data_IF_749773437265
#
_entry.id   IF_749773437265
#
_cell.length_a   1.000
_cell.length_b   1.000
_cell.length_c   1.000
_cell.angle_alpha   90.00
_cell.angle_beta   90.00
_cell.angle_gamma   90.00
#
_symmetry.space_group_name_H-M   'P 1'
#
loop_
_entity.id
_entity.type
_entity.pdbx_description
1 polymer ?
#
# COMPACT_ATOMS: atom_id res chain seq x y z
N UNK A 1 25.56 -2.91 -15.66
CA UNK A 1 24.60 -3.13 -14.78
C UNK A 1 23.91 -4.43 -14.91
N UNK A 2 23.84 -5.58 -14.03
CA UNK A 2 22.69 -7.03 -15.02
C UNK A 2 20.90 -6.27 -14.54
N UNK A 3 20.39 -7.08 -15.11
CA UNK A 3 18.95 -6.82 -14.84
C UNK A 3 18.89 -7.59 -13.13
N UNK A 4 17.73 -6.86 -12.84
CA UNK A 4 17.26 -7.01 -10.91
C UNK A 4 15.54 -7.43 -11.34
N UNK A 5 15.50 -8.37 -10.59
CA UNK A 5 14.34 -8.67 -10.78
C UNK A 5 13.10 -8.26 -9.43
N UNK A 6 13.39 -7.84 -7.98
CA UNK A 6 13.12 -7.10 -7.28
C UNK A 6 14.02 -6.21 -6.27
N UNK A 7 13.20 -5.19 -5.65
CA UNK A 7 14.15 -4.37 -4.54
C UNK A 7 13.37 -3.63 -3.66
N UNK A 8 13.85 -4.13 -2.48
CA UNK A 8 13.64 -3.72 -1.18
C UNK A 8 14.15 -2.53 -0.72
N UNK A 9 13.14 -1.93 -0.19
CA UNK A 9 13.44 -0.64 1.28
C UNK A 9 14.23 -0.80 2.60
N UNK A 10 14.88 -0.22 3.14
CA UNK A 10 14.99 0.01 4.16
C UNK A 10 15.38 1.15 4.32
N UNK A 11 14.48 1.91 5.53
CA UNK A 11 14.12 3.09 5.66
C UNK A 11 14.15 2.83 7.42
N UNK A 12 15.57 3.85 7.54
CA UNK A 12 15.87 4.00 8.75
C UNK A 12 15.24 5.74 8.93
N UNK A 13 14.44 5.74 9.77
CA UNK A 13 13.59 7.40 10.28
C UNK A 13 14.09 7.82 11.71
N UNK A 14 15.43 8.03 11.99
CA UNK A 14 16.20 8.58 13.01
C UNK A 14 16.11 9.69 13.99
N UNK A 15 15.60 9.63 15.21
CA UNK A 15 15.55 10.95 16.08
C UNK A 15 16.49 10.94 16.84
N UNK A 16 17.62 12.27 16.39
CA UNK A 16 18.86 12.61 16.88
C UNK A 16 18.56 13.12 18.06
N UNK A 17 19.64 12.65 19.11
CA UNK A 17 19.76 13.29 20.26
C UNK A 17 17.96 13.71 21.26
N UNK A 18 17.42 12.77 20.67
CA UNK A 18 15.32 13.20 21.36
C UNK A 18 14.80 14.30 20.88
N UNK A 19 15.43 14.76 20.08
CA UNK A 19 15.33 16.40 19.99
C UNK A 19 13.93 16.17 18.73
N UNK A 20 13.61 15.19 18.41
CA UNK A 20 12.60 15.53 16.76
C UNK A 20 10.96 15.32 17.65
N UNK A 21 10.17 15.49 16.89
CA UNK A 21 8.62 15.68 17.60
C UNK A 21 8.18 14.27 18.48
N UNK A 22 7.48 15.04 18.97
CA UNK A 22 7.33 13.75 20.50
C UNK A 22 5.89 13.14 19.69
N UNK A 23 5.13 13.65 18.52
CA UNK A 23 3.86 12.81 18.21
C UNK A 23 4.23 12.22 17.19
N UNK A 24 2.99 11.52 16.81
CA UNK A 24 2.88 11.14 15.78
C UNK A 24 2.89 11.79 14.83
N UNK A 25 3.65 11.78 13.48
CA UNK A 25 3.37 12.60 12.69
C UNK A 25 3.44 11.47 11.12
N UNK A 26 2.69 12.51 10.06
CA UNK A 26 2.59 11.65 8.87
C UNK A 26 3.39 12.11 8.07
N UNK A 27 4.37 10.82 7.43
CA UNK A 27 5.34 11.19 6.27
C UNK A 27 5.62 10.17 4.88
N UNK A 28 5.64 10.65 4.52
CA UNK A 28 6.11 9.85 3.28
C UNK A 28 7.38 10.22 2.24
N UNK A 29 7.82 9.08 1.71
CA UNK A 29 8.47 9.01 0.41
C UNK A 29 8.15 9.05 -0.90
N UNK A 30 8.60 9.44 -1.81
CA UNK A 30 8.42 10.03 -3.31
C UNK A 30 8.96 10.02 -4.04
N UNK A 31 9.12 9.04 -5.25
CA UNK A 31 10.20 8.96 -6.29
C UNK A 31 9.42 9.49 -7.82
N UNK A 32 10.05 10.08 -8.11
CA UNK A 32 9.62 10.68 -9.39
C UNK A 32 9.87 9.78 -11.18
N UNK A 33 8.69 9.93 -11.25
CA UNK A 33 8.32 8.78 -12.15
C UNK A 33 9.13 9.25 -13.91
N UNK A 34 8.74 8.14 -14.49
CA UNK A 34 9.50 8.68 -16.19
C UNK A 34 8.44 9.72 -17.20
N UNK A 35 7.05 10.04 -16.21
CA UNK A 35 6.77 11.19 -16.90
C UNK A 35 6.45 12.82 -16.50
N UNK A 36 7.91 12.47 -15.55
CA UNK A 36 7.95 13.50 -14.06
C UNK A 36 6.94 13.82 -13.06
N UNK A 37 5.83 12.89 -12.84
CA UNK A 37 4.88 13.02 -11.70
C UNK A 37 5.83 12.07 -11.10
N UNK A 38 5.28 12.93 -9.11
CA UNK A 38 5.59 12.26 -8.46
C UNK A 38 4.82 11.29 -8.08
N UNK A 39 5.48 9.92 -7.39
CA UNK A 39 4.60 8.63 -6.95
C UNK A 39 5.07 8.37 -5.54
N UNK A 40 3.90 8.34 -4.75
CA UNK A 40 4.39 8.26 -3.47
C UNK A 40 4.51 6.71 -3.24
N UNK A 41 5.97 6.05 -2.36
CA UNK A 41 6.24 4.78 -2.63
C UNK A 41 5.92 4.29 -1.20
N UNK A 42 6.22 5.20 -0.03
CA UNK A 42 6.26 4.60 1.45
C UNK A 42 5.31 5.63 2.20
N UNK A 43 4.18 5.31 2.94
CA UNK A 43 3.86 6.20 3.52
C UNK A 43 4.48 5.65 5.03
N UNK A 44 4.83 6.48 6.16
CA UNK A 44 4.79 6.05 7.38
C UNK A 44 4.50 6.86 8.34
N UNK A 45 4.22 6.67 9.61
CA UNK A 45 3.71 7.01 11.25
C UNK A 45 5.25 7.55 12.26
N UNK A 46 5.63 8.85 12.40
CA UNK A 46 6.57 8.82 12.77
C UNK A 46 6.23 8.42 14.53
N UNK A 47 7.39 7.86 15.15
CA UNK A 47 7.09 7.19 16.50
C UNK A 47 7.46 8.16 17.53
N UNK A 48 6.49 8.80 18.61
CA UNK A 48 6.31 9.59 19.61
C UNK A 48 7.83 10.08 19.69
N UNK A 49 8.78 10.66 19.29
CA UNK A 49 9.93 10.94 19.41
C UNK A 49 11.19 9.74 19.51
N UNK A 50 11.18 9.34 19.25
CA UNK A 50 11.87 7.89 18.86
C UNK A 50 12.35 7.72 17.04
N UNK A 51 13.40 6.66 17.29
CA UNK A 51 13.91 6.03 16.39
C UNK A 51 13.16 4.83 15.94
N UNK A 52 12.75 4.45 14.22
CA UNK A 52 12.61 3.17 14.08
C UNK A 52 12.71 3.15 12.67
N UNK A 53 13.10 1.84 12.16
CA UNK A 53 13.44 1.41 10.87
C UNK A 53 12.56 0.86 10.36
N UNK A 54 11.84 0.70 9.14
CA UNK A 54 11.18 -0.14 8.12
C UNK A 54 11.71 -0.88 7.06
N UNK A 55 11.41 -2.48 6.78
CA UNK A 55 11.97 -2.61 5.54
C UNK A 55 10.40 -2.66 4.22
N UNK A 56 10.34 -2.43 3.30
CA UNK A 56 9.45 -2.34 2.35
C UNK A 56 9.51 -2.55 1.24
N UNK A 57 9.19 -3.79 0.88
CA UNK A 57 9.37 -3.65 -0.68
C UNK A 57 8.13 -3.36 -1.79
N UNK A 58 9.27 -2.97 -2.53
CA UNK A 58 9.08 -1.62 -3.67
C UNK A 58 9.12 -2.32 -4.98
N UNK A 59 9.09 -3.75 -5.20
CA UNK A 59 9.31 -4.08 -6.61
C UNK A 59 8.37 -4.12 -7.34
N UNK A 60 7.09 -3.63 -7.36
CA UNK A 60 6.34 -3.02 -8.31
C UNK A 60 6.52 -1.30 -8.81
N UNK A 61 7.93 -1.05 -8.16
CA UNK A 61 7.77 0.16 -8.46
C UNK A 61 9.54 0.21 -9.54
N UNK A 62 10.09 -1.27 -9.60
CA UNK A 62 11.29 -1.15 -9.66
C UNK A 62 11.80 -0.65 -11.36
N UNK A 63 11.06 -0.60 -11.99
CA UNK A 63 10.63 -0.26 -13.85
C UNK A 63 11.68 1.43 -13.16
N UNK A 64 10.22 2.16 -12.33
CA UNK A 64 11.13 3.59 -12.14
C UNK A 64 12.40 3.85 -10.86
N UNK A 65 12.86 2.96 -10.50
CA UNK A 65 14.08 2.96 -9.52
C UNK A 65 15.07 2.79 -10.09
N UNK A 66 15.28 2.34 -11.50
CA UNK A 66 16.62 2.01 -11.93
C UNK A 66 17.37 3.68 -12.18
N UNK A 67 18.49 3.70 -12.47
CA UNK A 67 19.38 4.66 -12.94
C UNK A 67 19.66 5.82 -12.25
N UNK A 68 19.12 7.19 -12.95
CA UNK A 68 18.76 8.42 -11.86
C UNK A 68 17.67 8.52 -11.14
N UNK A 69 17.52 8.59 -10.16
CA UNK A 69 16.11 8.41 -8.99
C UNK A 69 16.25 9.75 -8.66
N UNK A 70 15.13 10.79 -8.78
CA UNK A 70 15.32 11.59 -7.93
C UNK A 70 14.13 11.69 -6.36
N UNK A 71 13.89 11.76 -5.36
CA UNK A 71 13.55 11.29 -4.37
C UNK A 71 13.59 12.58 -3.87
N UNK A 72 11.98 12.81 -3.33
CA UNK A 72 11.79 13.58 -1.84
C UNK A 72 11.05 13.00 -1.05
N UNK A 73 11.32 13.54 0.27
CA UNK A 73 10.93 12.84 1.63
C UNK A 73 10.16 14.59 2.30
N UNK A 74 8.61 14.29 2.87
CA UNK A 74 8.38 15.04 3.84
C UNK A 74 7.96 14.59 5.04
N UNK A 75 7.56 15.37 5.54
CA UNK A 75 7.09 15.04 7.47
C UNK A 75 6.35 16.22 7.90
N UNK A 76 5.52 15.78 8.16
CA UNK A 76 4.19 16.57 8.77
C UNK A 76 4.41 17.30 10.16
N UNK A 77 5.46 18.51 10.00
CA UNK A 77 5.93 18.36 11.56
C UNK A 77 6.70 19.97 12.00
N UNK A 78 6.86 20.29 12.68
CA UNK A 78 6.89 21.65 13.14
C UNK A 78 7.62 21.83 14.79
N UNK A 79 8.29 20.68 14.58
CA UNK A 79 8.94 20.40 16.12
C UNK A 79 10.34 19.44 15.79
N UNK A 80 11.31 20.01 16.14
CA UNK A 80 12.38 18.95 16.20
C UNK A 80 12.74 18.30 14.26
N UNK A 81 13.99 17.80 14.55
CA UNK A 81 14.44 17.46 12.96
C UNK A 81 14.24 15.79 13.11
N UNK A 82 14.14 15.30 11.92
CA UNK A 82 14.22 14.16 11.64
C UNK A 82 14.89 13.29 10.83
N UNK A 83 15.56 12.83 10.90
CA UNK A 83 17.59 12.22 10.10
C UNK A 83 16.65 11.27 8.77
N UNK A 84 16.63 10.84 8.63
CA UNK A 84 16.32 9.26 7.10
C UNK A 84 17.77 8.92 6.39
N UNK A 85 17.99 7.83 6.62
CA UNK A 85 18.13 6.76 5.92
C UNK A 85 17.60 5.97 5.13
N UNK A 86 17.61 6.27 3.62
CA UNK A 86 17.12 5.09 2.50
C UNK A 86 17.79 4.45 1.98
N UNK A 87 17.63 3.20 1.99
CA UNK A 87 18.93 2.31 1.15
C UNK A 87 18.02 1.12 0.15
N UNK A 88 17.92 1.14 -1.02
CA UNK A 88 17.58 0.19 -1.82
C UNK A 88 18.73 -0.67 -2.26
N UNK A 89 17.46 -1.85 -1.39
CA UNK A 89 18.83 -3.37 -2.04
C UNK A 89 17.75 -4.16 -3.17
N UNK A 90 18.73 -4.02 -4.10
CA UNK A 90 18.25 -4.32 -5.55
C UNK A 90 18.82 -5.94 -5.42
N UNK A 91 17.94 -6.94 -6.06
CA UNK A 91 18.41 -8.49 -6.34
C UNK A 91 18.44 -8.88 -8.19
N UNK A 92 19.33 -9.44 -8.14
CA UNK A 92 19.77 -9.80 -9.50
C UNK A 92 18.85 -10.85 -9.80
N UNK A 93 18.09 -10.43 -11.17
CA UNK A 93 17.18 -11.38 -12.10
C UNK A 93 16.63 -11.07 -12.74
N UNK A 94 16.31 -11.99 -13.98
CA UNK A 94 15.38 -10.85 -14.72
C UNK A 94 13.89 -10.69 -14.45
N UNK A 95 13.23 -9.66 -14.55
CA UNK A 95 11.92 -9.30 -14.28
C UNK A 95 11.00 -10.05 -14.39
N UNK A 96 10.23 -10.45 -14.00
CA UNK A 96 8.70 -10.91 -14.91
C UNK A 96 8.50 -10.06 -15.76
N UNK A 97 8.52 -8.81 -15.90
CA UNK A 97 7.61 -7.91 -16.92
C UNK A 97 9.14 -7.23 -17.69
N UNK A 98 8.80 -7.16 -19.11
CA UNK A 98 9.41 -6.13 -19.58
C UNK A 98 9.64 -4.80 -19.01
N UNK A 99 8.72 -4.01 -19.01
CA UNK A 99 8.25 -2.69 -18.82
C UNK A 99 7.16 -2.26 -17.92
N UNK A 100 7.20 -1.38 -17.23
CA UNK A 100 5.99 -1.24 -16.14
C UNK A 100 5.89 0.10 -16.09
N UNK A 101 4.74 0.34 -15.68
CA UNK A 101 3.90 2.00 -15.17
C UNK A 101 3.17 2.18 -13.82
N UNK A 102 3.70 3.26 -13.32
CA UNK A 102 2.63 3.89 -12.27
C UNK A 102 1.98 5.02 -12.56
N UNK A 103 0.62 4.97 -12.32
CA UNK A 103 -0.18 6.47 -12.76
C UNK A 103 -1.77 6.78 -11.31
N UNK A 104 -0.73 7.67 -10.75
CA UNK A 104 -1.81 8.14 -10.10
C UNK A 104 -3.06 8.14 -10.08
N UNK A 105 -4.04 7.18 -9.59
CA UNK A 105 -5.61 7.22 -9.40
C UNK A 105 -6.39 7.90 -8.77
N UNK A 106 -5.77 8.32 -7.35
CA UNK A 106 -6.46 9.19 -6.21
C UNK A 106 -4.91 9.54 -5.72
N UNK A 107 -4.82 10.72 -5.50
CA UNK A 107 -3.67 11.22 -4.77
C UNK A 107 -3.86 12.44 -3.54
N UNK A 108 -4.20 12.46 -2.58
CA UNK A 108 -4.50 13.95 -1.36
C UNK A 108 -5.41 13.81 -0.58
N UNK A 109 -6.08 14.72 -0.12
CA UNK A 109 -6.42 14.74 1.39
C UNK A 109 -7.90 14.90 1.06
N UNK A 110 -8.79 14.17 1.60
CA UNK A 110 -10.26 13.95 1.52
C UNK A 110 -11.09 13.92 2.52
N UNK A 111 -11.67 14.97 2.77
CA UNK A 111 -12.63 15.16 3.75
C UNK A 111 -13.99 14.28 4.22
N UNK A 112 -14.07 14.05 5.05
CA UNK A 112 -15.48 13.03 5.04
C UNK A 112 -16.09 13.58 5.91
N UNK A 113 -17.36 13.26 6.12
CA UNK A 113 -18.31 13.73 6.84
C UNK A 113 -19.06 15.43 6.27
N UNK A 114 -18.69 16.09 5.14
CA UNK A 114 -18.77 17.34 4.76
C UNK A 114 -20.44 16.24 3.93
N UNK A 115 -21.30 17.75 4.54
CA UNK A 115 -22.92 17.40 3.57
C UNK A 115 -22.80 18.28 2.51
N UNK A 116 -21.91 18.86 2.32
CA UNK A 116 -21.65 19.97 0.90
C UNK A 116 -20.99 18.97 0.06
N UNK A 117 -20.53 18.02 0.28
CA UNK A 117 -19.53 17.22 -0.52
C UNK A 117 -19.76 15.48 0.03
N UNK A 118 -20.65 14.62 -0.15
CA UNK A 118 -20.86 13.43 0.64
C UNK A 118 -19.68 12.52 -0.36
N UNK A 119 -19.10 12.45 -1.19
CA UNK A 119 -18.72 11.63 -2.17
C UNK A 119 -17.40 12.37 -2.39
N UNK A 120 -16.29 12.44 -1.71
CA UNK A 120 -14.93 13.52 -1.83
C UNK A 120 -14.42 12.59 -3.55
N UNK A 121 -14.37 11.35 -3.49
CA UNK A 121 -13.70 10.75 -4.85
C UNK A 121 -14.43 10.81 -5.49
N UNK A 122 -13.80 11.18 -6.28
CA UNK A 122 -14.91 11.57 -7.79
C UNK A 122 -14.78 10.29 -8.93
N UNK A 123 -15.44 9.73 -9.78
CA UNK A 123 -15.15 9.16 -10.61
C UNK A 123 -14.20 9.38 -11.23
N UNK A 124 -12.84 8.08 -11.71
CA UNK A 124 -11.47 8.38 -12.47
C UNK A 124 -11.76 6.69 -13.33
N UNK A 125 -11.73 7.31 -14.56
CA UNK A 125 -11.43 6.45 -15.85
C UNK A 125 -9.81 6.53 -16.10
N UNK A 126 -9.79 5.21 -16.39
CA UNK A 126 -7.97 5.01 -16.97
C UNK A 126 -8.62 3.79 -17.74
N UNK A 127 -7.82 4.18 -18.46
CA UNK A 127 -7.81 3.47 -20.47
C UNK A 127 -5.95 2.36 -19.69
N UNK A 128 -6.42 1.19 -20.02
CA UNK A 128 -4.80 0.19 -20.29
C UNK A 128 -4.17 0.18 -21.65
N UNK A 129 -2.99 0.31 -22.05
CA UNK A 129 -2.62 0.49 -23.00
C UNK A 129 -2.93 -0.89 -24.07
N UNK A 130 -2.62 -1.48 -25.34
CA UNK A 130 -2.70 -2.76 -25.93
C UNK A 130 -1.95 -3.47 -25.37
N UNK A 131 -0.66 -3.06 -25.24
CA UNK A 131 0.47 -3.98 -24.58
C UNK A 131 0.38 -4.29 -23.71
N UNK A 132 -0.48 -3.96 -22.48
CA UNK A 132 -0.49 -4.27 -20.90
C UNK A 132 -0.72 -5.83 -21.20
N UNK A 133 -0.14 -6.69 -20.21
CA UNK A 133 -0.45 -7.94 -19.53
C UNK A 133 -0.88 -8.48 -18.32
N UNK A 134 -0.22 -7.57 -17.32
CA UNK A 134 -0.67 -7.44 -15.75
C UNK A 134 -1.20 -5.87 -15.76
N UNK A 135 -2.09 -6.00 -14.70
CA UNK A 135 -2.69 -4.23 -14.19
C UNK A 135 -3.15 -4.70 -12.40
N UNK A 136 -2.80 -4.10 -11.69
CA UNK A 136 -3.00 -3.58 -10.37
C UNK A 136 -3.15 -2.55 -9.30
N UNK A 137 -4.40 -2.82 -8.82
CA UNK A 137 -4.52 -1.45 -8.04
C UNK A 137 -3.90 -1.34 -6.55
N UNK A 138 -2.52 -0.11 -6.38
CA UNK A 138 -1.78 -0.50 -5.02
C UNK A 138 -2.75 1.16 -4.48
N UNK A 139 -3.58 0.55 -3.61
CA UNK A 139 -4.48 1.15 -2.43
C UNK A 139 -4.04 1.31 -1.45
N UNK A 140 -3.08 3.26 -1.19
CA UNK A 140 -2.61 3.38 0.20
C UNK A 140 -3.66 4.23 0.78
N UNK A 141 -4.01 3.91 1.93
CA UNK A 141 -5.02 4.85 2.37
C UNK A 141 -4.41 4.48 4.22
N UNK A 142 -4.80 6.20 4.40
CA UNK A 142 -4.64 6.30 5.99
C UNK A 142 -5.58 7.59 6.21
N UNK A 143 -6.61 6.99 7.60
CA UNK A 143 -7.26 7.94 7.92
C UNK A 143 -7.07 8.78 9.01
N UNK A 144 -7.53 10.22 9.57
CA UNK A 144 -7.38 10.80 10.12
C UNK A 144 -7.96 11.56 10.65
N UNK A 145 -8.14 12.33 11.75
CA UNK A 145 -8.85 13.30 12.27
C UNK A 145 -9.34 12.29 13.75
N UNK A 146 -9.80 13.35 14.61
CA UNK A 146 -10.23 13.51 15.79
C UNK A 146 -11.91 13.05 16.01
N UNK A 147 -12.07 14.01 14.76
CA UNK A 147 -13.82 14.10 15.12
C UNK A 147 -14.34 14.74 16.81
N UNK A 148 -15.74 14.61 16.74
CA UNK A 148 -16.38 15.36 18.10
C UNK A 148 -16.87 14.07 19.15
N UNK A 149 -16.52 12.54 18.48
CA UNK A 149 -16.90 11.33 19.20
C UNK A 149 -16.15 10.10 19.53
N UNK A 150 -14.97 10.31 18.33
CA UNK A 150 -14.00 9.26 17.95
C UNK A 150 -14.35 7.84 17.70
N UNK A 151 -15.74 7.90 17.32
CA UNK A 151 -16.90 6.93 16.55
C UNK A 151 -17.13 7.33 15.52
N UNK A 152 -18.04 7.24 14.57
CA UNK A 152 -18.63 7.47 13.74
C UNK A 152 -18.18 7.98 12.33
N UNK A 153 -17.54 9.07 12.88
CA UNK A 153 -17.47 10.07 12.05
C UNK A 153 -15.99 10.76 12.33
N UNK A 154 -15.03 9.83 12.76
CA UNK A 154 -13.69 10.09 13.21
C UNK A 154 -12.54 9.24 11.80
N UNK A 155 -12.46 9.12 11.33
CA UNK A 155 -11.86 8.47 9.66
C UNK A 155 -10.65 7.24 10.64
N UNK A 156 -9.51 8.01 11.43
CA UNK A 156 -8.74 7.75 12.12
C UNK A 156 -9.05 6.16 12.95
N UNK A 157 -10.23 6.83 13.77
CA UNK A 157 -10.37 5.09 15.08
C UNK A 157 -11.59 5.04 14.49
N UNK A 158 -12.61 4.69 13.23
CA UNK A 158 -13.61 4.32 12.74
C UNK A 158 -13.58 3.17 11.24
N UNK A 159 -13.51 1.64 12.16
CA UNK A 159 -13.09 0.58 11.68
C UNK A 159 -14.34 0.66 9.95
N UNK A 160 -14.32 0.96 9.39
CA UNK A 160 -15.14 0.65 7.60
C UNK A 160 -14.48 0.13 6.79
N UNK A 161 -15.06 -1.05 6.17
CA UNK A 161 -14.93 -1.61 4.79
C UNK A 161 -15.29 -0.34 3.53
N UNK A 162 -14.51 0.26 3.19
CA UNK A 162 -14.86 1.17 2.13
C UNK A 162 -14.81 -0.25 0.66
N UNK A 163 -15.77 0.85 -0.22
CA UNK A 163 -16.34 -0.26 -1.35
C UNK A 163 -15.85 0.73 -2.53
N UNK A 164 -14.82 0.27 -3.59
CA UNK A 164 -14.01 0.81 -4.55
C UNK A 164 -15.10 -0.10 -5.73
N UNK A 165 -15.87 0.71 -6.47
CA UNK A 165 -16.73 -0.14 -7.86
C UNK A 165 -15.55 0.47 -8.81
N UNK A 166 -15.25 -0.60 -9.54
CA UNK A 166 -14.87 -1.06 -10.79
C UNK A 166 -15.50 -1.66 -11.58
N UNK A 167 -16.08 -0.92 -12.96
CA UNK A 167 -16.41 -1.53 -13.88
C UNK A 167 -18.24 -2.16 -13.45
N UNK A 168 -18.29 -2.00 -12.19
CA UNK A 168 -19.36 -2.37 -11.82
C UNK A 168 -19.64 -3.81 -10.36
N UNK A 169 -18.22 -3.96 -10.48
CA UNK A 169 -17.35 -5.39 -9.66
C UNK A 169 -17.26 -4.20 -8.40
N UNK A 170 -17.21 -4.93 -7.16
CA UNK A 170 -16.63 -4.00 -6.13
C UNK A 170 -15.80 -4.84 -5.53
N UNK A 171 -14.69 -3.88 -5.06
CA UNK A 171 -13.37 -4.33 -4.52
C UNK A 171 -13.58 -3.92 -3.01
N UNK A 172 -13.52 -4.79 -1.93
CA UNK A 172 -13.56 -4.25 -0.74
C UNK A 172 -12.02 -3.42 -0.04
N UNK A 173 -12.17 -2.82 0.48
CA UNK A 173 -10.93 -1.82 0.74
C UNK A 173 -11.18 -1.79 2.87
N UNK A 174 -10.54 -2.62 3.35
CA UNK A 174 -10.21 -2.62 5.19
C UNK A 174 -9.41 -2.00 5.21
N UNK A 175 -8.69 -0.80 5.63
CA UNK A 175 -7.26 -0.35 6.06
C UNK A 175 -7.14 -0.39 7.57
N UNK A 176 -8.06 -1.09 8.48
CA UNK A 176 -7.91 -0.88 9.99
C UNK A 176 -6.79 -2.04 10.48
N UNK A 177 -5.66 -1.58 11.24
CA UNK A 177 -4.90 -1.70 11.83
C UNK A 177 -5.11 -2.34 12.99
N UNK A 178 -4.76 -3.61 13.78
CA UNK A 178 -4.35 -3.22 15.42
C UNK A 178 -3.17 -3.11 16.08
N UNK A 179 -3.07 -1.94 16.94
CA UNK A 179 -2.09 -1.40 17.18
C UNK A 179 -1.20 -2.20 18.28
N UNK A 180 -1.96 -2.65 19.30
CA UNK A 180 -1.69 -3.69 20.61
C UNK A 180 -1.87 -4.96 19.97
N UNK A 181 -0.19 -5.60 20.20
CA UNK A 181 0.70 -5.16 20.29
C UNK A 181 1.24 -4.20 18.88
N UNK A 182 2.24 -2.65 18.78
CA UNK A 182 2.42 -2.13 17.51
C UNK A 182 3.12 -2.87 16.63
N UNK A 183 2.74 -2.73 15.42
CA UNK A 183 3.17 -3.88 14.46
C UNK A 183 4.28 -3.63 14.15
N UNK A 184 5.22 -2.66 13.99
CA UNK A 184 6.44 -2.62 13.70
C UNK A 184 8.02 -2.39 15.05
N UNK A 185 6.92 -2.82 15.98
CA UNK A 185 7.40 -2.51 17.25
C UNK A 185 8.27 -1.29 18.02
N UNK A 186 8.40 -0.11 17.35
CA UNK A 186 8.43 0.94 17.42
C UNK A 186 8.03 1.78 18.70
N UNK A 187 6.64 1.43 18.96
CA UNK A 187 6.41 1.96 19.99
C UNK A 187 5.94 0.96 20.94
N UNK A 188 6.20 1.06 22.18
CA UNK A 188 5.95 -0.28 23.38
C UNK A 188 5.67 0.63 24.83
N UNK A 189 5.58 1.37 24.79
CA UNK A 189 5.34 2.44 25.73
C UNK A 189 4.38 3.24 26.01
N UNK A 190 3.39 3.43 27.15
CA UNK A 190 1.61 4.01 26.93
C UNK A 190 2.16 5.10 26.78
N UNK A 191 2.17 6.17 25.96
CA UNK A 191 2.33 7.53 25.49
C UNK A 191 1.33 7.60 24.81
N UNK A 192 0.43 8.77 25.04
CA UNK A 192 -0.77 9.19 24.63
C UNK A 192 -1.88 7.69 23.96
N UNK A 193 -2.19 7.74 22.78
CA UNK A 193 -3.07 6.51 22.17
C UNK A 193 -2.48 6.28 21.47
N UNK A 194 -1.71 5.60 21.50
CA UNK A 194 -0.55 4.70 20.99
C UNK A 194 -0.92 3.26 20.29
N UNK A 195 -1.74 2.80 21.59
CA UNK A 195 -2.84 1.39 21.49
C UNK A 195 -3.69 1.28 21.09
N UNK A 196 -4.63 2.42 20.34
CA UNK A 196 -5.59 2.43 19.94
C UNK A 196 -5.70 2.11 18.04
N UNK A 197 -6.15 0.86 17.97
CA UNK A 197 -6.39 0.88 16.83
C UNK A 197 -7.03 1.69 15.61
N UNK A 198 -6.25 2.01 14.41
CA UNK A 198 -6.43 2.91 13.89
C UNK A 198 -6.75 2.11 12.09
N UNK A 199 -7.38 3.52 11.11
CA UNK A 199 -7.26 2.95 9.79
C UNK A 199 -6.39 3.48 8.83
N UNK A 200 -5.87 2.20 8.75
CA UNK A 200 -4.62 2.36 7.53
C UNK A 200 -3.33 2.47 8.53
N UNK A 201 -3.31 2.82 9.62
CA UNK A 201 -1.64 2.80 10.33
C UNK A 201 -1.77 3.05 11.72
N UNK A 202 -0.65 2.64 12.40
CA UNK A 202 -0.15 2.82 13.90
C UNK A 202 0.52 3.53 14.02
N UNK A 203 1.15 4.31 15.41
CA UNK A 203 2.23 5.41 15.59
C UNK A 203 3.48 4.19 14.94
N UNK A 204 4.38 4.96 14.49
CA UNK A 204 5.89 4.30 14.41
C UNK A 204 5.59 2.84 12.92
N UNK A 205 4.47 2.94 12.35
CA UNK A 205 4.61 1.95 11.38
C UNK A 205 4.22 2.62 10.16
N UNK A 206 5.18 1.88 8.90
CA UNK A 206 4.91 2.05 7.74
C UNK A 206 3.58 1.72 7.04
N UNK A 207 2.97 2.30 6.25
CA UNK A 207 1.17 2.15 6.14
C UNK A 207 1.64 1.34 5.02
N UNK A 208 0.70 0.15 4.98
CA UNK A 208 0.59 -0.98 4.41
C UNK A 208 -0.07 -0.44 2.89
N UNK A 209 0.09 -1.12 1.86
CA UNK A 209 -0.49 -1.25 0.88
C UNK A 209 -1.13 -2.36 0.60
N UNK A 210 -2.61 -1.99 0.01
CA UNK A 210 -3.73 -3.16 -0.45
C UNK A 210 -3.97 -3.10 -1.91
N UNK A 211 -3.26 -4.83 -2.26
CA UNK A 211 -3.40 -4.40 -3.51
C UNK A 211 -4.40 -5.45 -4.10
N UNK A 212 -5.02 -4.97 -5.65
CA UNK A 212 -6.44 -5.21 -6.07
C UNK A 212 -6.07 -6.02 -7.61
N UNK A 213 -5.89 -7.08 -7.95
CA UNK A 213 -5.82 -7.64 -9.69
C UNK A 213 -6.51 -7.08 -10.27
N UNK A 214 -6.02 -6.09 -11.18
CA UNK A 214 -7.16 -5.64 -12.37
C UNK A 214 -6.92 -6.53 -14.25
N UNK A 215 -5.91 -7.66 -13.78
CA UNK A 215 -6.07 -8.13 -15.23
C UNK A 215 -7.09 -8.52 -15.73
N UNK A 216 -8.06 -9.10 -14.81
CA UNK A 216 -9.31 -9.51 -15.49
C UNK A 216 -9.95 -8.08 -16.52
N UNK A 217 -9.78 -6.97 -16.20
CA UNK A 217 -10.07 -5.70 -17.05
C UNK A 217 -9.61 -5.27 -18.09
N UNK A 218 -8.64 -6.03 -18.41
CA UNK A 218 -7.33 -5.88 -19.11
C UNK A 218 -8.76 -5.49 -20.98
N UNK A 219 -9.11 -7.08 -20.80
CA UNK A 219 -9.89 -6.95 -22.62
C UNK A 219 -10.93 -6.37 -22.15
N UNK A 220 -11.31 -5.30 -21.48
CA UNK A 220 -12.36 -3.96 -21.36
C UNK A 220 -11.94 -2.96 -22.17
N UNK A 221 -10.67 -2.89 -22.20
CA UNK A 221 -9.76 -1.50 -23.12
C UNK A 221 -9.86 -0.52 -22.41
N UNK A 222 -11.12 -0.02 -21.34
CA UNK A 222 -11.30 1.09 -20.37
C UNK A 222 -11.75 0.25 -19.33
N UNK A 223 -11.36 1.05 -18.08
CA UNK A 223 -12.13 0.41 -16.53
C UNK A 223 -12.22 2.30 -15.94
N UNK A 224 -13.62 2.47 -15.67
CA UNK A 224 -13.88 3.22 -14.57
C UNK A 224 -13.58 2.72 -12.94
N UNK A 225 -13.32 3.63 -11.99
CA UNK A 225 -13.30 3.68 -10.73
C UNK A 225 -14.08 4.78 -10.04
N UNK A 226 -14.91 4.42 -8.76
CA UNK A 226 -15.81 4.86 -8.13
C UNK A 226 -15.30 4.54 -6.76
N UNK A 227 -14.62 5.16 -5.74
CA UNK A 227 -14.68 4.90 -4.65
C UNK A 227 -15.94 5.46 -3.70
N UNK A 228 -16.36 4.61 -3.46
CA UNK A 228 -17.76 4.62 -1.98
C UNK A 228 -17.41 4.61 -0.76
N UNK A 229 -17.29 5.59 0.26
CA UNK A 229 -16.84 5.25 1.57
C UNK A 229 -18.12 5.18 2.14
N UNK A 230 -19.03 5.58 1.65
CA UNK A 230 -20.36 5.56 3.25
C UNK A 230 -19.88 7.16 3.18
N UNK A 231 -21.38 7.45 4.27
CA UNK A 231 -21.53 8.75 4.58
C UNK A 231 -20.59 8.55 6.04
N UNK A 232 -19.83 9.41 6.54
CA UNK A 232 -19.49 9.77 7.73
C UNK A 232 -19.91 10.86 8.13
N UNK A 233 -21.10 11.01 9.37
CA UNK A 233 -21.51 11.46 9.18
C UNK A 233 -21.13 12.53 10.72
N UNK A 234 -20.79 13.85 10.72
CA UNK A 234 -20.22 14.70 11.80
C UNK A 234 -19.51 16.19 11.28
N UNK A 235 -19.54 16.65 12.30
CA UNK A 235 -18.71 18.02 11.59
C UNK A 235 -17.42 17.44 13.09
N UNK A 236 -16.30 17.33 11.93
CA UNK A 236 -14.94 17.17 12.43
C UNK A 236 -13.67 17.31 11.58
N UNK A 237 -12.64 17.34 12.07
CA UNK A 237 -11.45 17.13 10.88
C UNK A 237 -11.19 15.64 10.56
N UNK A 238 -11.86 15.04 10.52
CA UNK A 238 -12.14 13.47 9.82
C UNK A 238 -11.95 13.47 8.35
N UNK A 239 -10.81 12.81 7.72
CA UNK A 239 -10.73 12.87 6.48
C UNK A 239 -9.54 11.54 6.23
N UNK A 240 -9.38 10.98 4.96
CA UNK A 240 -8.76 9.95 4.06
C UNK A 240 -7.42 11.03 3.44
N UNK A 241 -6.13 10.63 3.75
CA UNK A 241 -5.40 10.60 2.78
C UNK A 241 -5.04 9.27 2.09
N UNK A 242 -5.66 9.49 0.60
CA UNK A 242 -5.20 8.33 -0.07
C UNK A 242 -4.26 8.71 -1.18
N UNK A 243 -3.49 7.69 -1.56
CA UNK A 243 -2.79 7.43 -2.54
C UNK A 243 -3.01 6.19 -3.45
N UNK A 244 -3.85 6.02 -4.27
CA UNK A 244 -4.03 4.74 -5.13
C UNK A 244 -3.23 4.71 -6.39
N UNK A 245 -2.56 4.03 -6.71
CA UNK A 245 -1.93 3.53 -8.18
C UNK A 245 -2.64 2.89 -8.96
N UNK A 246 -2.79 2.86 -9.90
CA UNK A 246 -2.77 2.37 -11.36
C UNK A 246 -1.68 1.72 -11.40
N UNK A 247 -0.90 0.37 -11.35
CA UNK A 247 0.71 0.17 -11.68
C UNK A 247 -0.06 -1.42 -13.05
N UNK A 248 0.53 -0.63 -13.86
CA UNK A 248 0.84 -2.00 -15.33
C UNK A 248 1.72 -2.53 -15.65
N UNK A 249 1.94 -3.16 -16.05
CA UNK A 249 2.99 -3.97 -16.51
C UNK A 249 2.62 -4.76 -17.86
N UNK A 250 3.39 -5.04 -19.01
CA UNK A 250 3.55 -5.40 -20.41
C UNK A 250 4.63 -5.91 -20.67
N UNK A 251 4.81 -7.24 -21.48
CA UNK A 251 5.64 -8.29 -22.02
C UNK A 251 6.47 -9.17 -21.23
N UNK A 252 5.19 -10.06 -20.65
CA UNK A 252 6.41 -11.29 -19.75
C UNK A 252 7.53 -11.69 -20.70
N UNK A 253 8.59 -11.83 -19.99
CA UNK A 253 10.03 -12.25 -20.04
C UNK A 253 10.06 -13.76 -20.04
N UNK A 254 9.33 -14.74 -19.80
CA UNK A 254 9.62 -15.81 -19.53
C UNK A 254 8.27 -16.28 -20.94
N UNK A 255 8.47 -17.57 -21.20
CA UNK A 255 7.72 -18.07 -21.81
C UNK A 255 6.28 -19.00 -21.56
N UNK A 256 7.80 -19.80 -20.17
CA UNK A 256 6.82 -20.42 -19.11
C UNK A 256 7.48 -20.42 -18.01
N UNK A 257 6.65 -19.98 -16.94
CA UNK A 257 6.49 -18.93 -15.79
C UNK A 257 5.63 -19.58 -14.81
N UNK A 258 5.80 -19.84 -13.39
CA UNK A 258 4.61 -19.74 -12.31
C UNK A 258 5.19 -19.38 -10.89
N UNK A 259 4.81 -18.74 -10.20
CA UNK A 259 4.68 -18.41 -9.12
C UNK A 259 3.71 -18.34 -8.18
N UNK A 260 4.31 -19.04 -6.64
CA UNK A 260 3.45 -19.28 -5.38
C UNK A 260 3.00 -17.34 -5.02
N UNK A 261 1.66 -17.80 -5.32
CA UNK A 261 1.10 -16.42 -5.34
C UNK A 261 0.53 -16.11 -3.43
N UNK A 262 0.39 -17.40 -2.86
CA UNK A 262 0.14 -17.74 -1.08
C UNK A 262 -0.17 -18.96 -1.08
N UNK A 263 0.70 -19.19 0.15
CA UNK A 263 0.65 -20.68 1.09
C UNK A 263 -0.47 -20.67 2.12
N UNK A 264 -1.24 -21.42 1.46
CA UNK A 264 -2.87 -21.57 2.28
C UNK A 264 -2.32 -22.76 3.42
N UNK A 265 -1.74 -23.28 3.18
CA UNK A 265 -1.72 -24.92 4.17
C UNK A 265 -0.41 -25.33 4.24
N UNK A 266 0.53 -25.95 4.57
CA UNK A 266 0.87 -25.09 6.17
C UNK A 266 0.92 -23.98 6.31
N UNK A 267 0.42 -22.78 6.74
CA UNK A 267 0.56 -21.34 7.11
C UNK A 267 0.85 -20.42 8.19
N UNK A 268 1.44 -19.74 8.89
CA UNK A 268 1.26 -18.92 10.05
C UNK A 268 0.18 -18.07 9.71
N UNK A 269 -0.38 -17.40 8.66
CA UNK A 269 -1.12 -16.48 8.66
C UNK A 269 -2.68 -16.45 9.32
N UNK A 270 -2.74 -15.33 9.59
CA UNK A 270 -4.22 -15.40 10.54
C UNK A 270 -5.30 -15.48 10.19
N UNK A 271 -5.21 -15.04 8.77
CA UNK A 271 -6.55 -15.18 8.10
C UNK A 271 -7.18 -16.65 8.19
N UNK A 272 -5.77 -17.74 7.83
CA UNK A 272 -5.79 -19.50 7.97
C UNK A 272 -5.67 -19.99 9.05
N UNK A 273 -5.44 -19.20 10.11
CA UNK A 273 -5.68 -19.77 11.53
C UNK A 273 -6.93 -20.74 11.85
N UNK A 274 -8.06 -19.71 11.41
CA UNK A 274 -9.34 -20.59 11.80
C UNK A 274 -9.85 -21.56 10.86
N UNK A 275 -9.18 -21.62 9.73
CA UNK A 275 -10.09 -22.47 9.24
C UNK A 275 -9.14 -24.26 9.34
N UNK A 276 -9.26 -24.49 10.82
CA UNK A 276 -8.81 -25.92 11.16
C UNK A 276 -7.84 -26.36 11.49
N UNK A 277 -6.86 -26.21 12.00
CA UNK A 277 -5.93 -26.97 12.75
C UNK A 277 -5.10 -28.19 11.76
N UNK A 278 -5.72 -28.27 10.81
CA UNK A 278 -5.32 -29.35 10.21
C UNK A 278 -4.31 -29.78 8.95
N UNK A 279 -3.33 -29.84 9.04
CA UNK A 279 -1.87 -29.88 7.62
C UNK A 279 -2.66 -31.43 6.90
N UNK A 280 -3.85 -30.90 6.39
CA UNK A 280 -4.39 -32.12 5.41
C UNK A 280 -2.91 -31.77 4.56
N UNK A 281 -2.99 -31.55 3.51
CA UNK A 281 -2.63 -31.33 2.32
C UNK A 281 -1.97 -29.83 2.26
N UNK A 282 -0.77 -29.94 1.27
CA UNK A 282 -0.03 -28.43 1.17
C UNK A 282 -1.28 -27.58 0.34
N UNK A 283 -1.08 -26.72 0.61
CA UNK A 283 -2.25 -25.75 -0.61
C UNK A 283 -1.93 -24.57 -0.88
N UNK A 284 -1.42 -24.48 -1.96
CA UNK A 284 -0.87 -22.92 -2.52
C UNK A 284 -1.60 -22.34 -3.30
N UNK A 285 -1.86 -20.99 -3.59
CA UNK A 285 -1.97 -20.02 -4.90
C UNK A 285 -1.08 -20.27 -5.55
N UNK A 286 -1.08 -20.28 -7.12
CA UNK A 286 -0.18 -20.34 -7.82
C UNK A 286 -1.09 -19.29 -8.62
N UNK A 287 0.13 -18.46 -9.84
CA UNK A 287 -0.06 -17.93 -10.92
C UNK A 287 0.56 -18.21 -11.84
N UNK A 288 -0.09 -18.15 -13.23
CA UNK A 288 0.92 -18.05 -14.42
C UNK A 288 1.16 -16.94 -14.82
N UNK A 289 2.35 -16.36 -14.54
CA UNK A 289 3.28 -15.85 -15.00
C UNK A 289 3.91 -15.61 -16.32
N UNK A 290 4.05 -16.73 -16.74
CA UNK A 290 4.42 -16.61 -18.36
C UNK A 290 3.56 -16.26 -19.59
N UNK A 291 4.43 -16.08 -20.65
CA UNK A 291 3.67 -15.64 -22.16
C UNK A 291 2.22 -16.85 -22.90
N UNK A 292 3.15 -17.71 -21.83
CA UNK A 292 2.13 -19.11 -23.09
C UNK A 292 1.40 -19.61 -21.57
N UNK A 293 0.16 -20.34 -21.74
CA UNK A 293 -1.05 -21.33 -20.82
C UNK A 293 0.13 -22.61 -20.37
N UNK A 294 -0.23 -22.35 -18.85
CA UNK A 294 0.43 -23.54 -17.78
C UNK A 294 -0.53 -24.53 -18.25
N UNK A 295 -0.06 -25.64 -18.70
CA UNK A 295 -0.63 -27.01 -19.12
C UNK A 295 -0.17 -28.00 -17.68
N UNK A 296 0.73 -28.01 -17.45
CA UNK A 296 1.34 -29.43 -15.41
C UNK A 296 2.21 -28.13 -15.41
N UNK A 297 2.15 -28.56 -14.19
CA UNK A 297 2.57 -28.14 -12.76
C UNK A 297 3.33 -29.59 -11.82
N UNK A 298 4.53 -29.42 -11.26
CA UNK A 298 4.96 -30.07 -10.39
C UNK A 298 5.28 -29.52 -8.80
N UNK A 299 4.80 -29.67 -7.82
CA UNK A 299 5.13 -29.01 -6.80
C UNK A 299 5.49 -30.42 -6.07
N UNK A 300 6.95 -29.63 -5.08
CA UNK A 300 7.72 -30.85 -4.38
C UNK A 300 7.64 -30.13 -3.00
N UNK A 301 7.60 -30.62 -1.87
CA UNK A 301 7.76 -30.07 -0.40
C UNK A 301 7.61 -30.93 0.81
#
# INVERSE_FOLDING_TARGET
LGAFNSVVAELDVVCPTGDCDIWDRKAWIEAKGPDGNWIELIRYMTPYGRSCNHTIDLTDYLFMLEGNVEFRIFTDTWAGSWEYNLTLNYFAGEPEYKYGNAVSVYSGNYALGDYANLQPFEEVTFNFDDNIEKAQLNMLLSGHGWGNNNSNNAAEFYNITNQLYLNGDVINQNPWNDCNPNPDACVNSPQSTWYHDRAGWCPGMATDVEESDLTPYLTAGQTTATIDYGVLSGSGDSRYIANHQLVSYGGANFNLDARITDVISPSNKVEYSKEGILCGRPTIVIQNTGATTLTSLTIEY
#
